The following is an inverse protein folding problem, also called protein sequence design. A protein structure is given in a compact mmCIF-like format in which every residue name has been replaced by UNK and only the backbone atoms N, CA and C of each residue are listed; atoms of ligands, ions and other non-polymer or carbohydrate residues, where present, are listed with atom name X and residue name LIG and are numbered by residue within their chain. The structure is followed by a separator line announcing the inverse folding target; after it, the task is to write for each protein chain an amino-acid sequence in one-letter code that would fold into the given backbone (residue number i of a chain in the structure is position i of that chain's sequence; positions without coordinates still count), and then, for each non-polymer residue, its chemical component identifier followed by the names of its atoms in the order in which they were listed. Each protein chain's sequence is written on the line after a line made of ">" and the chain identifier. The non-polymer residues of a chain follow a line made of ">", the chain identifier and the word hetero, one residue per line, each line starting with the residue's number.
data_IF_673609805057
#
_entry.id   IF_673609805057
#
_cell.length_a   1.000
_cell.length_b   1.000
_cell.length_c   1.000
_cell.angle_alpha   90.00
_cell.angle_beta   90.00
_cell.angle_gamma   90.00
#
_symmetry.space_group_name_H-M   'P 1'
#
loop_
_entity.id
_entity.type
_entity.pdbx_description
1 polymer ?
#
# COMPACT_ATOMS: atom_id res chain seq x y z
N UNK A 1 5.41 20.70 -15.96
CA UNK A 1 6.38 20.22 -15.09
C UNK A 1 6.96 19.10 -15.40
N UNK A 2 7.79 19.08 -15.09
CA UNK A 2 8.64 17.64 -15.72
C UNK A 2 8.84 16.70 -14.36
N UNK A 3 8.67 15.57 -14.39
CA UNK A 3 8.94 14.17 -12.94
C UNK A 3 10.23 13.51 -13.43
N UNK A 4 10.92 13.05 -13.23
CA UNK A 4 11.51 11.96 -13.34
C UNK A 4 11.04 10.50 -11.71
N UNK A 5 10.31 9.85 -12.23
CA UNK A 5 9.88 9.02 -11.39
C UNK A 5 10.91 8.29 -11.28
N UNK A 6 11.87 7.39 -10.37
CA UNK A 6 12.65 6.24 -9.69
C UNK A 6 12.19 5.26 -8.99
N UNK A 7 11.80 4.18 -9.40
CA UNK A 7 11.38 2.69 -8.61
C UNK A 7 12.39 1.58 -9.13
N UNK A 8 12.05 0.45 -7.88
CA UNK A 8 12.88 -1.00 -8.19
C UNK A 8 11.67 -1.99 -8.54
N UNK A 9 10.24 -1.26 -8.95
CA UNK A 9 8.91 -2.28 -9.25
C UNK A 9 8.06 -1.77 -10.12
N UNK A 10 7.78 -1.79 -10.92
CA UNK A 10 6.98 -1.29 -12.00
C UNK A 10 6.41 -2.10 -12.93
N UNK A 11 5.39 -2.67 -13.14
CA UNK A 11 4.72 -3.58 -14.13
C UNK A 11 5.62 -3.31 -15.72
N UNK A 12 5.89 -4.65 -16.04
CA UNK A 12 6.80 -5.02 -17.25
C UNK A 12 5.34 -5.06 -18.72
N UNK A 13 4.63 -5.56 -17.62
CA UNK A 13 3.03 -5.79 -18.99
C UNK A 13 2.07 -5.87 -18.31
N UNK A 14 0.58 -5.60 -18.89
CA UNK A 14 -0.25 -5.76 -18.05
C UNK A 14 -0.88 -6.57 -16.67
N UNK A 15 -0.40 -8.11 -17.43
CA UNK A 15 -0.50 -8.92 -16.22
C UNK A 15 0.37 -8.85 -14.47
N UNK A 16 1.34 -8.12 -14.82
CA UNK A 16 2.45 -8.00 -14.04
C UNK A 16 2.21 -7.32 -12.82
N UNK A 17 1.59 -7.76 -11.49
CA UNK A 17 1.64 -7.36 -10.69
C UNK A 17 2.29 -6.63 -9.87
N UNK A 18 3.65 -6.11 -10.25
CA UNK A 18 4.94 -5.93 -9.38
C UNK A 18 5.16 -3.87 -9.67
N UNK A 19 4.79 -3.57 -8.49
CA UNK A 19 4.24 -1.62 -8.63
C UNK A 19 2.76 -1.19 -9.61
N UNK A 20 2.10 -1.69 -9.87
CA UNK A 20 0.98 -1.45 -10.26
C UNK A 20 0.51 -0.16 -9.80
N UNK A 21 0.59 -0.43 -8.13
CA UNK A 21 0.34 1.22 -7.55
C UNK A 21 1.33 2.53 -7.85
N UNK A 22 2.38 2.21 -8.03
CA UNK A 22 3.25 3.60 -8.83
C UNK A 22 3.09 3.48 -10.14
N UNK A 23 2.18 2.69 -11.19
CA UNK A 23 2.12 2.93 -12.57
C UNK A 23 0.86 3.63 -12.42
N UNK A 24 -0.42 3.30 -11.50
CA UNK A 24 -1.23 3.96 -11.43
C UNK A 24 -1.18 5.59 -11.08
N UNK A 25 -0.38 5.43 -9.94
CA UNK A 25 0.18 6.83 -9.49
C UNK A 25 0.70 7.84 -10.94
N UNK A 26 1.50 7.37 -11.49
CA UNK A 26 1.96 7.85 -12.95
C UNK A 26 1.24 8.14 -13.48
N UNK A 27 0.10 7.00 -13.91
CA UNK A 27 -1.20 7.68 -14.98
C UNK A 27 -1.70 8.72 -14.68
N UNK A 28 -2.18 8.46 -13.09
CA UNK A 28 -2.72 9.85 -12.30
C UNK A 28 -2.24 10.78 -12.88
N UNK A 29 -0.99 11.40 -12.63
CA UNK A 29 -0.61 12.13 -12.61
C UNK A 29 -0.25 12.95 -14.36
N UNK A 30 -0.07 12.13 -14.58
CA UNK A 30 0.21 11.95 -16.42
C UNK A 30 -1.38 13.11 -16.83
N UNK A 31 -2.50 12.31 -16.04
CA UNK A 31 -3.87 12.77 -16.84
C UNK A 31 -3.80 14.07 -16.24
N UNK A 32 -3.32 15.11 -15.13
CA UNK A 32 -3.13 15.90 -15.05
C UNK A 32 -2.42 16.81 -15.33
N UNK A 33 -1.68 16.44 -16.78
CA UNK A 33 -0.76 17.12 -17.34
C UNK A 33 0.75 17.26 -16.98
N UNK A 34 1.17 16.69 -16.19
CA UNK A 34 2.30 16.37 -15.30
C UNK A 34 3.49 15.29 -16.47
N UNK A 35 4.36 16.06 -17.40
CA UNK A 35 5.18 15.10 -17.88
C UNK A 35 6.05 14.59 -16.87
N UNK A 36 5.38 12.77 -17.20
CA UNK A 36 6.42 12.07 -16.79
C UNK A 36 7.05 11.15 -17.35
N UNK A 37 8.97 10.79 -16.78
CA UNK A 37 9.78 9.73 -16.98
C UNK A 37 10.01 8.99 -16.38
N UNK A 38 9.91 7.52 -16.12
CA UNK A 38 9.93 6.64 -15.54
C UNK A 38 11.18 6.10 -15.51
N UNK A 39 12.22 5.38 -14.85
CA UNK A 39 13.03 4.50 -14.64
C UNK A 39 12.98 4.09 -13.61
N UNK A 40 12.33 2.55 -14.47
CA UNK A 40 12.14 1.40 -13.41
C UNK A 40 13.17 0.24 -13.91
N UNK A 41 13.49 -0.86 -13.46
CA UNK A 41 14.42 -1.89 -13.40
C UNK A 41 14.76 -2.94 -14.72
N UNK A 42 13.48 -2.35 -16.13
CA UNK A 42 14.02 -2.48 -17.43
C UNK A 42 14.98 -1.81 -18.22
N UNK A 43 15.21 0.08 -17.38
CA UNK A 43 15.86 0.76 -17.86
C UNK A 43 17.24 0.53 -17.69
N UNK A 44 17.56 -0.15 -16.88
CA UNK A 44 18.45 -0.78 -16.40
C UNK A 44 19.44 -1.74 -16.00
N UNK A 45 20.43 -2.61 -15.86
CA UNK A 45 20.95 -3.44 -15.78
C UNK A 45 20.69 -3.52 -13.79
N UNK A 46 19.95 -4.66 -13.96
CA UNK A 46 19.66 -4.87 -12.27
C UNK A 46 19.82 -5.89 -11.53
N UNK A 47 20.81 -6.83 -12.48
CA UNK A 47 21.18 -8.15 -12.16
C UNK A 47 20.58 -9.13 -10.95
N UNK A 48 19.41 -9.36 -10.97
CA UNK A 48 18.45 -10.20 -10.99
C UNK A 48 18.24 -9.37 -9.36
N UNK A 49 18.92 -8.31 -8.67
CA UNK A 49 18.37 -7.96 -7.44
C UNK A 49 16.92 -7.05 -7.38
N UNK A 50 16.93 -6.48 -8.34
CA UNK A 50 14.58 -6.04 -8.33
C UNK A 50 14.45 -7.34 -9.06
N UNK A 51 12.94 -7.04 -8.78
CA UNK A 51 11.61 -7.83 -9.14
C UNK A 51 11.84 -9.01 -8.53
N UNK A 52 11.11 -9.85 -8.40
CA UNK A 52 10.73 -11.31 -7.72
C UNK A 52 10.45 -11.14 -5.89
N UNK A 53 11.22 -11.62 -5.35
CA UNK A 53 11.24 -11.10 -3.90
C UNK A 53 11.56 -9.66 -3.58
N UNK A 54 11.50 -8.78 -4.06
CA UNK A 54 12.04 -7.34 -3.78
C UNK A 54 13.68 -7.53 -3.69
N UNK A 55 14.28 -6.60 -3.41
CA UNK A 55 15.64 -6.55 -3.03
C UNK A 55 16.47 -6.40 -1.65
N UNK A 56 15.52 -6.80 -0.79
CA UNK A 56 16.14 -7.57 0.50
C UNK A 56 15.87 -9.39 0.28
N UNK A 57 14.34 -9.66 -0.37
CA UNK A 57 14.24 -11.10 -0.20
C UNK A 57 14.94 -11.79 -1.28
N UNK A 58 14.99 -10.92 -2.90
CA UNK A 58 16.44 -11.57 -3.54
C UNK A 58 18.21 -11.76 -3.00
N UNK A 59 18.44 -10.60 -1.89
CA UNK A 59 19.60 -10.50 -1.21
C UNK A 59 19.34 -12.25 -0.27
N UNK A 60 18.32 -12.27 0.51
CA UNK A 60 18.76 -13.40 1.59
C UNK A 60 18.76 -14.59 1.05
N UNK A 61 17.64 -14.47 -0.19
CA UNK A 61 18.00 -16.12 -0.75
C UNK A 61 19.16 -16.65 -1.92
N UNK A 62 19.65 -15.38 -2.35
CA UNK A 62 21.15 -15.21 -3.06
C UNK A 62 22.27 -14.16 -2.52
N UNK A 63 23.08 -14.43 -1.69
CA UNK A 63 23.72 -13.41 -0.44
C UNK A 63 24.50 -12.78 -1.42
N UNK A 64 25.02 -13.59 -2.71
CA UNK A 64 26.57 -13.34 -3.23
C UNK A 64 26.40 -12.37 -4.10
N UNK A 65 24.63 -11.83 -4.38
CA UNK A 65 24.30 -10.54 -5.50
C UNK A 65 24.56 -9.54 -4.30
N UNK A 66 25.17 -9.66 -3.27
CA UNK A 66 25.49 -8.07 -2.41
C UNK A 66 26.67 -7.66 -3.12
N UNK A 67 27.62 -8.71 -3.70
CA UNK A 67 28.98 -8.23 -4.35
C UNK A 67 28.25 -7.21 -5.53
N UNK A 68 27.22 -7.29 -6.12
CA UNK A 68 26.98 -6.83 -7.30
C UNK A 68 26.01 -5.01 -6.88
N UNK A 69 25.43 -5.24 -5.93
CA UNK A 69 24.92 -3.86 -5.06
C UNK A 69 25.40 -2.95 -5.43
N UNK A 70 26.90 -2.28 -5.85
CA UNK A 70 27.42 -1.18 -6.09
C UNK A 70 27.57 -1.02 -7.58
N UNK A 71 27.43 -2.24 -8.42
CA UNK A 71 27.08 -2.16 -10.03
C UNK A 71 25.85 -2.04 -10.22
N UNK A 72 24.86 -2.42 -9.49
CA UNK A 72 23.54 -2.58 -9.27
C UNK A 72 23.00 -0.42 -9.28
N UNK A 73 23.51 -0.33 -7.96
CA UNK A 73 23.27 1.39 -8.25
C UNK A 73 24.00 2.05 -9.35
N UNK A 74 24.83 1.67 -9.37
CA UNK A 74 25.82 2.52 -10.61
C UNK A 74 25.10 2.48 -11.95
N UNK A 75 24.40 1.37 -12.51
CA UNK A 75 23.18 1.34 -13.59
C UNK A 75 22.37 2.25 -13.48
N UNK A 76 21.70 2.13 -12.18
CA UNK A 76 20.64 2.75 -11.78
C UNK A 76 20.93 3.93 -12.01
N UNK A 77 21.92 4.48 -11.24
CA UNK A 77 21.49 6.22 -11.15
C UNK A 77 22.50 6.83 -12.71
N UNK A 78 22.93 5.59 -13.52
CA UNK A 78 23.51 6.44 -14.67
C UNK A 78 21.43 6.33 -15.90
N UNK A 79 20.83 5.86 -15.30
CA UNK A 79 19.55 5.52 -16.26
C UNK A 79 19.10 6.81 -15.65
N UNK A 80 19.04 7.20 -14.31
CA UNK A 80 18.36 8.09 -13.28
C UNK A 80 19.01 9.57 -14.15
N UNK A 81 20.13 9.37 -14.19
CA UNK A 81 20.98 10.44 -14.51
C UNK A 81 20.28 11.16 -15.82
N UNK A 82 19.84 10.50 -17.13
CA UNK A 82 19.56 10.57 -17.99
C UNK A 82 18.38 11.23 -18.13
N UNK A 83 17.49 10.44 -17.04
CA UNK A 83 15.48 10.66 -17.19
C UNK A 83 15.43 12.33 -15.96
N UNK A 84 16.34 12.48 -15.24
CA UNK A 84 16.29 13.74 -14.44
C UNK A 84 16.95 15.18 -15.00
N UNK A 85 17.79 14.83 -16.48
CA UNK A 85 18.77 16.27 -16.66
C UNK A 85 17.56 16.91 -17.39
N UNK A 86 16.51 16.70 -17.51
CA UNK A 86 15.48 18.03 -17.80
C UNK A 86 14.07 18.00 -17.07
N UNK A 87 14.22 16.95 -15.81
CA UNK A 87 12.94 17.20 -14.72
C UNK A 87 13.39 18.52 -13.70
N UNK A 88 12.52 18.69 -13.28
CA UNK A 88 12.37 19.74 -12.05
C UNK A 88 12.02 18.77 -10.68
N UNK A 89 11.76 18.03 -11.03
CA UNK A 89 11.66 17.20 -9.80
C UNK A 89 11.93 15.57 -9.89
N UNK A 90 12.79 15.17 -8.91
CA UNK A 90 12.96 13.51 -8.66
C UNK A 90 12.09 12.56 -7.70
N UNK A 91 11.39 11.68 -8.08
CA UNK A 91 10.04 11.18 -7.17
C UNK A 91 10.45 9.87 -6.93
N UNK A 92 11.38 9.46 -6.13
CA UNK A 92 11.85 8.05 -5.75
C UNK A 92 10.76 7.36 -4.79
N UNK A 93 10.68 6.02 -5.63
CA UNK A 93 9.75 5.40 -4.83
C UNK A 93 10.53 4.35 -4.05
N UNK A 94 10.67 3.60 -2.44
CA UNK A 94 11.77 3.31 -2.01
C UNK A 94 12.75 4.14 -1.55
N UNK A 95 13.27 3.74 -0.32
CA UNK A 95 14.70 4.55 0.06
C UNK A 95 16.31 3.89 -0.77
N UNK A 96 15.69 2.86 -0.97
CA UNK A 96 16.67 2.62 -2.80
C UNK A 96 16.89 3.14 -3.69
N UNK A 97 15.78 3.90 -4.27
CA UNK A 97 15.59 4.81 -5.59
C UNK A 97 16.12 6.00 -4.65
N UNK A 98 15.39 6.20 -3.59
CA UNK A 98 16.01 7.66 -2.36
C UNK A 98 16.89 8.15 -2.47
N UNK A 99 18.12 7.27 -2.49
CA UNK A 99 19.44 7.28 -2.44
C UNK A 99 20.26 7.43 -3.83
N UNK A 100 19.83 6.85 -4.44
CA UNK A 100 19.96 7.41 -6.05
C UNK A 100 19.84 8.95 -6.23
N UNK A 101 18.19 9.02 -5.98
CA UNK A 101 17.57 10.58 -6.43
C UNK A 101 19.00 11.50 -5.45
N UNK A 102 19.42 11.39 -4.15
CA UNK A 102 20.33 12.19 -3.45
C UNK A 102 21.75 12.73 -3.93
N UNK A 103 22.00 11.43 -5.32
CA UNK A 103 23.15 11.90 -5.86
C UNK A 103 22.84 12.63 -7.26
N UNK A 104 21.56 12.80 -7.56
CA UNK A 104 20.91 13.69 -8.72
C UNK A 104 21.89 14.97 -8.86
N UNK A 105 21.86 15.45 -7.84
CA UNK A 105 21.58 17.33 -7.58
C UNK A 105 20.64 18.15 -7.90
N UNK A 106 19.43 17.14 -8.09
CA UNK A 106 17.99 17.68 -8.38
C UNK A 106 17.24 18.08 -6.80
N UNK A 107 16.07 18.81 -6.79
CA UNK A 107 15.03 18.27 -5.91
C UNK A 107 14.52 16.97 -5.55
N UNK A 108 14.34 16.53 -4.83
CA UNK A 108 13.44 15.22 -4.71
C UNK A 108 12.95 14.92 -3.56
N UNK A 109 11.61 14.04 -3.71
CA UNK A 109 10.71 13.63 -2.62
C UNK A 109 11.15 12.15 -2.31
N UNK A 110 11.25 11.17 -1.32
CA UNK A 110 11.13 10.02 -1.70
C UNK A 110 9.87 9.62 -0.76
N UNK A 111 8.94 8.57 -1.50
CA UNK A 111 7.91 7.41 -0.84
C UNK A 111 7.89 6.14 -0.20
N UNK A 112 8.48 6.51 1.09
CA UNK A 112 8.42 4.81 1.76
C UNK A 112 7.20 4.05 1.36
N UNK A 113 7.35 2.79 1.89
CA UNK A 113 5.85 1.79 1.67
C UNK A 113 6.39 0.94 2.80
N UNK A 114 6.67 0.68 3.43
CA UNK A 114 7.11 -0.15 4.55
C UNK A 114 8.36 -0.89 4.99
N UNK A 115 8.86 -2.17 4.04
CA UNK A 115 10.04 -2.82 4.02
C UNK A 115 11.25 -2.40 3.72
N UNK A 116 11.21 -1.40 3.07
CA UNK A 116 11.94 -0.13 3.22
C UNK A 116 12.55 0.63 4.44
N UNK A 117 11.09 1.14 4.92
CA UNK A 117 11.19 1.35 6.91
C UNK A 117 12.20 0.10 7.45
N UNK A 118 11.26 -1.07 7.41
CA UNK A 118 11.84 -1.74 8.17
C UNK A 118 13.36 -1.56 7.94
N UNK A 119 13.66 -2.15 6.67
CA UNK A 119 14.95 -2.16 6.98
C UNK A 119 15.92 -1.05 7.16
N UNK A 120 15.01 0.01 7.50
CA UNK A 120 16.13 1.44 7.52
C UNK A 120 16.37 1.68 8.87
N UNK A 121 14.87 1.01 9.83
CA UNK A 121 15.10 0.47 10.92
C UNK A 121 16.28 -0.09 11.59
N UNK A 122 17.05 -1.27 11.01
CA UNK A 122 18.34 -1.80 11.16
C UNK A 122 19.47 -1.18 11.07
N UNK A 123 19.34 -0.18 9.80
CA UNK A 123 20.40 0.70 9.22
C UNK A 123 20.48 2.06 9.42
N UNK A 124 20.09 2.94 10.55
CA UNK A 124 19.45 4.10 10.30
C UNK A 124 19.99 5.02 9.63
N UNK A 125 21.51 4.73 9.80
CA UNK A 125 22.77 6.01 9.06
C UNK A 125 23.15 5.76 7.89
N UNK A 126 22.49 4.68 6.88
CA UNK A 126 21.98 4.49 5.59
C UNK A 126 20.91 5.67 5.39
N UNK A 127 19.90 5.56 6.30
CA UNK A 127 18.69 5.75 5.69
C UNK A 127 18.71 7.25 5.57
N UNK A 128 18.90 7.67 7.04
CA UNK A 128 18.95 9.34 7.44
C UNK A 128 19.37 10.40 6.65
N UNK A 129 20.31 10.36 5.87
CA UNK A 129 21.10 11.21 4.86
C UNK A 129 20.08 11.39 3.54
N UNK A 130 19.31 10.29 3.39
CA UNK A 130 18.34 10.53 1.95
C UNK A 130 17.02 11.18 2.66
N UNK A 131 17.09 10.59 3.82
CA UNK A 131 14.42 11.23 4.48
C UNK A 131 15.80 12.40 4.65
N UNK A 132 16.49 12.84 4.89
CA UNK A 132 16.98 14.28 5.61
C UNK A 132 16.87 15.48 4.57
N UNK A 133 17.14 15.04 3.07
CA UNK A 133 18.21 15.92 2.04
C UNK A 133 16.50 15.76 1.31
N UNK A 134 15.40 14.94 1.86
CA UNK A 134 14.52 14.92 0.58
C UNK A 134 13.85 16.13 0.86
N UNK A 135 12.69 16.96 -0.18
CA UNK A 135 11.90 17.72 -0.27
C UNK A 135 10.81 17.86 0.87
N UNK A 136 10.42 16.37 0.87
CA UNK A 136 9.16 15.81 1.36
C UNK A 136 9.68 14.31 1.32
N UNK A 137 9.21 13.83 2.47
CA UNK A 137 9.32 12.34 2.34
C UNK A 137 7.07 11.94 2.59
N UNK A 138 7.04 11.17 1.80
CA UNK A 138 5.40 10.75 1.39
C UNK A 138 5.34 9.04 2.28
N UNK A 139 4.46 9.29 2.56
CA UNK A 139 4.11 7.67 3.36
C UNK A 139 3.05 7.96 3.15
N UNK A 140 2.07 6.68 2.99
CA UNK A 140 0.88 5.98 2.82
C UNK A 140 0.20 5.73 4.04
N UNK A 141 0.12 6.44 5.27
CA UNK A 141 -0.53 6.47 6.10
C UNK A 141 0.36 6.89 7.29
N UNK A 142 -0.22 7.68 7.93
CA UNK A 142 0.17 8.31 9.30
C UNK A 142 1.22 7.75 10.31
N UNK A 143 0.81 6.33 10.60
CA UNK A 143 1.80 5.07 11.16
C UNK A 143 3.11 5.18 10.33
N UNK A 144 3.33 4.87 9.40
CA UNK A 144 4.42 5.61 8.12
C UNK A 144 5.45 6.53 8.28
N UNK A 145 4.16 7.69 8.27
CA UNK A 145 4.73 9.11 8.64
C UNK A 145 5.46 9.18 9.90
N UNK A 146 5.28 8.50 10.57
CA UNK A 146 5.54 8.85 12.05
C UNK A 146 6.57 8.06 12.00
N UNK A 147 7.08 6.66 10.99
CA UNK A 147 8.09 5.77 11.26
C UNK A 147 9.40 6.74 10.89
N UNK A 148 8.90 7.16 9.59
CA UNK A 148 9.55 8.16 8.34
C UNK A 148 10.32 9.17 9.53
N UNK A 149 9.27 9.83 10.07
CA UNK A 149 10.52 11.31 11.20
C UNK A 149 11.18 10.75 12.46
N UNK A 150 10.35 9.66 12.86
CA UNK A 150 11.41 8.47 14.09
C UNK A 150 13.04 8.26 12.63
N UNK A 151 13.02 7.84 11.67
CA UNK A 151 14.36 7.96 10.70
C UNK A 151 14.75 9.11 10.64
N UNK A 152 14.40 10.51 11.04
CA UNK A 152 15.17 11.87 10.76
C UNK A 152 14.32 12.45 9.48
N UNK A 153 13.49 12.04 8.74
CA UNK A 153 12.82 13.22 7.79
C UNK A 153 12.25 13.90 8.52
N UNK A 154 12.17 15.27 8.28
CA UNK A 154 11.85 16.43 8.05
C UNK A 154 10.79 16.83 8.56
N UNK A 155 10.15 16.67 7.27
CA UNK A 155 8.90 17.03 6.37
C UNK A 155 8.32 16.02 5.69
N UNK A 156 7.24 15.04 6.57
CA UNK A 156 6.33 13.93 6.02
C UNK A 156 4.73 14.55 5.63
N UNK A 157 4.25 13.92 4.40
CA UNK A 157 3.37 14.13 4.06
C UNK A 157 2.68 12.93 4.20
N UNK A 158 1.22 12.63 4.35
CA UNK A 158 0.80 11.25 3.92
C UNK A 158 -0.38 11.30 2.75
N UNK A 159 0.06 10.76 2.05
CA UNK A 159 -0.28 10.63 0.64
C UNK A 159 -0.91 8.76 0.77
N UNK A 160 -2.13 8.36 0.20
CA UNK A 160 -2.55 7.61 0.54
C UNK A 160 -2.64 6.97 -1.40
N UNK A 161 -2.64 5.88 -1.35
CA UNK A 161 -2.64 4.95 -2.79
C UNK A 161 -4.28 5.25 -3.05
N UNK A 162 -4.91 5.02 -4.64
CA UNK A 162 -5.94 5.23 -5.01
C UNK A 162 -5.85 4.03 -5.23
N UNK A 163 -7.54 3.58 -4.80
CA UNK A 163 -7.99 2.39 -4.91
C UNK A 163 -9.19 2.47 -6.11
N UNK A 164 -9.26 1.27 -7.01
CA UNK A 164 -10.45 1.53 -7.59
C UNK A 164 -11.76 1.80 -7.04
N UNK A 165 -12.56 2.93 -7.57
CA UNK A 165 -14.03 3.04 -7.11
C UNK A 165 -14.81 2.15 -8.20
N UNK A 166 -15.59 1.15 -7.89
CA UNK A 166 -16.68 0.53 -8.65
C UNK A 166 -18.04 1.61 -9.26
N UNK A 167 -18.25 1.53 -10.13
CA UNK A 167 -19.68 3.05 -10.47
C UNK A 167 -20.57 2.32 -9.97
N UNK A 168 -21.28 1.21 -9.88
CA UNK A 168 -22.28 0.44 -9.25
C UNK A 168 -21.85 0.03 -8.14
N UNK A 169 -23.06 -0.88 -7.06
CA UNK A 169 -22.27 -2.13 -6.30
C UNK A 169 -23.61 -2.61 -6.04
N UNK A 170 -23.49 -3.83 -6.07
CA UNK A 170 -24.89 -4.94 -5.94
C UNK A 170 -24.85 -5.14 -4.56
N UNK A 171 -25.97 -5.95 -4.22
CA UNK A 171 -26.30 -5.85 -2.73
C UNK A 171 -25.30 -7.42 -2.20
N UNK A 172 -24.70 -7.53 -1.24
CA UNK A 172 -24.19 -8.53 -0.54
C UNK A 172 -25.33 -10.04 -0.44
N UNK A 173 -24.45 -10.95 -0.46
CA UNK A 173 -25.10 -12.32 -0.43
C UNK A 173 -26.20 -12.72 0.64
N UNK A 174 -26.88 -13.60 0.69
CA UNK A 174 -28.26 -13.87 1.85
C UNK A 174 -27.90 -15.58 1.63
N UNK A 175 -27.39 -15.94 2.54
CA UNK A 175 -27.01 -15.46 4.40
C UNK A 175 -25.74 -14.76 4.03
N UNK A 176 -25.95 -13.63 5.29
CA UNK A 176 -24.63 -12.64 4.63
C UNK A 176 -23.86 -13.16 5.63
N UNK A 177 -22.38 -12.90 4.59
CA UNK A 177 -21.04 -13.75 4.99
C UNK A 177 -19.82 -12.67 5.20
N UNK A 178 -18.95 -12.88 6.00
CA UNK A 178 -17.47 -12.44 6.38
C UNK A 178 -16.67 -12.44 5.36
N UNK A 179 -15.98 -11.47 4.71
CA UNK A 179 -14.87 -11.81 3.61
C UNK A 179 -13.48 -11.52 4.34
N UNK A 180 -12.37 -12.06 4.18
CA UNK A 180 -10.91 -11.66 4.38
C UNK A 180 -10.37 -11.99 3.30
N UNK A 181 -9.24 -10.79 2.83
CA UNK A 181 -8.62 -10.72 1.52
C UNK A 181 -7.26 -10.40 2.16
N UNK A 182 -6.38 -11.10 1.63
CA UNK A 182 -4.96 -11.18 2.08
C UNK A 182 -3.88 -12.61 2.24
N UNK A 183 -2.75 -11.75 2.50
CA UNK A 183 -1.54 -12.72 2.85
C UNK A 183 -1.80 -13.67 3.93
N UNK A 184 -1.99 -14.60 3.77
CA UNK A 184 -2.01 -15.57 5.08
C UNK A 184 -0.99 -15.77 5.68
N UNK A 185 -0.74 -15.06 6.53
CA UNK A 185 0.70 -15.21 7.67
C UNK A 185 0.25 -14.46 8.76
N UNK A 186 0.90 -14.82 10.13
CA UNK A 186 0.71 -14.30 11.09
C UNK A 186 0.43 -13.09 11.83
N UNK A 187 1.34 -11.97 10.90
CA UNK A 187 0.95 -10.40 10.89
C UNK A 187 0.13 -10.49 10.52
N UNK A 188 -1.13 -10.84 9.59
CA UNK A 188 -2.31 -10.70 9.27
C UNK A 188 -3.50 -10.75 10.01
N UNK A 189 -3.00 -11.73 11.12
CA UNK A 189 -3.88 -12.42 12.00
C UNK A 189 -4.80 -13.15 11.26
N UNK A 190 -5.23 -14.09 10.25
CA UNK A 190 -5.89 -14.87 9.96
C UNK A 190 -6.45 -16.06 10.48
N UNK A 191 -5.29 -16.16 11.53
CA UNK A 191 -5.41 -17.78 12.59
C UNK A 191 -6.76 -17.44 13.44
N UNK A 192 -6.22 -16.19 14.05
CA UNK A 192 -7.39 -15.26 15.10
C UNK A 192 -8.87 -15.47 14.65
N UNK A 193 -8.76 -14.68 12.76
CA UNK A 193 -10.39 -14.49 12.44
C UNK A 193 -10.84 -16.01 12.63
N UNK A 194 -9.64 -16.81 11.95
CA UNK A 194 -10.85 -17.76 11.76
C UNK A 194 -11.10 -18.58 13.08
N UNK A 195 -10.29 -18.14 13.91
CA UNK A 195 -10.92 -18.70 15.60
C UNK A 195 -12.06 -17.58 16.19
N UNK A 196 -12.15 -16.57 15.79
CA UNK A 196 -12.97 -15.73 15.80
C UNK A 196 -14.41 -15.90 15.82
N UNK A 197 -14.13 -16.59 14.14
CA UNK A 197 -15.63 -17.03 13.23
C UNK A 197 -16.10 -18.36 14.02
N UNK A 198 -15.41 -18.99 14.59
CA UNK A 198 -15.66 -20.71 14.69
C UNK A 198 -16.48 -21.81 13.85
N UNK A 199 -17.37 -21.88 14.09
CA UNK A 199 -17.83 -22.96 12.64
C UNK A 199 -19.67 -22.43 12.32
N UNK A 200 -19.95 -21.33 13.18
CA UNK A 200 -20.99 -19.92 13.20
C UNK A 200 -21.46 -18.91 12.19
N UNK A 201 -20.12 -18.72 11.97
CA UNK A 201 -19.90 -17.08 11.45
C UNK A 201 -19.59 -17.50 10.11
N UNK A 202 -20.38 -17.36 9.36
CA UNK A 202 -19.90 -17.50 7.71
C UNK A 202 -18.60 -16.83 7.19
N UNK A 203 -17.35 -17.53 6.94
CA UNK A 203 -16.36 -16.88 6.77
C UNK A 203 -15.92 -17.65 5.19
N UNK A 204 -15.72 -16.74 4.37
CA UNK A 204 -14.49 -16.33 2.61
C UNK A 204 -13.69 -16.01 3.35
N UNK A 205 -12.19 -16.76 2.86
CA UNK A 205 -10.76 -16.40 3.27
C UNK A 205 -9.97 -16.52 1.32
N UNK A 206 -9.52 -15.44 1.07
CA UNK A 206 -9.37 -15.31 -0.22
C UNK A 206 -7.82 -15.01 0.02
N UNK A 207 -6.98 -15.46 -0.36
CA UNK A 207 -5.53 -15.34 -0.66
C UNK A 207 -4.21 -16.44 -0.17
N UNK A 208 -3.37 -16.76 -0.04
CA UNK A 208 -1.78 -17.58 -0.37
C UNK A 208 -1.10 -16.92 0.85
N UNK A 209 0.24 -18.09 1.45
CA UNK A 209 0.63 -17.62 2.30
C UNK A 209 1.21 -18.94 3.34
N UNK A 210 2.11 -18.34 4.11
CA UNK A 210 2.68 -19.63 5.03
C UNK A 210 1.95 -20.21 5.83
N UNK A 211 0.55 -19.73 6.51
CA UNK A 211 -0.16 -20.39 6.61
C UNK A 211 -1.03 -20.94 5.97
N UNK A 212 -1.39 -21.05 4.47
CA UNK A 212 -2.05 -22.12 3.63
C UNK A 212 -2.39 -23.04 4.30
N UNK A 213 -1.50 -24.43 4.36
CA UNK A 213 -1.94 -25.80 5.14
C UNK A 213 -3.10 -25.48 6.57
N UNK A 214 -2.98 -24.28 7.55
CA UNK A 214 -3.55 -24.13 8.50
C UNK A 214 -5.27 -23.56 8.19
N UNK A 215 -5.52 -22.86 6.96
CA UNK A 215 -6.69 -22.47 6.46
C UNK A 215 -7.26 -22.86 5.14
N UNK A 216 -7.32 -24.45 5.47
CA UNK A 216 -7.44 -25.29 3.92
C UNK A 216 -8.71 -25.10 3.64
N UNK A 217 -9.96 -24.06 4.19
CA UNK A 217 -11.13 -23.50 3.68
C UNK A 217 -10.69 -22.41 2.74
N UNK A 218 -9.41 -21.88 2.65
CA UNK A 218 -9.24 -20.21 1.48
C UNK A 218 -8.97 -20.77 0.29
N UNK A 219 -10.21 -20.02 -0.48
CA UNK A 219 -9.87 -20.26 -2.12
C UNK A 219 -8.63 -20.07 -2.62
N UNK A 220 -7.51 -19.68 -2.12
CA UNK A 220 -6.36 -19.66 -2.47
C UNK A 220 -5.93 -18.17 -3.08
N UNK A 221 -5.27 -17.65 -3.93
CA UNK A 221 -4.79 -16.47 -4.56
C UNK A 221 -5.54 -16.38 -5.78
N UNK A 222 -6.18 -14.77 -5.39
CA UNK A 222 -6.87 -14.66 -6.12
C UNK A 222 -6.21 -13.16 -7.07
N UNK A 223 -6.00 -12.93 -8.91
CA UNK A 223 -5.42 -11.56 -8.96
C UNK A 223 -6.46 -10.18 -8.72
N UNK A 224 -6.18 -9.06 -8.25
CA UNK A 224 -6.38 -8.31 -7.82
C UNK A 224 -7.53 -7.25 -8.96
N UNK A 225 -7.31 -7.95 -9.95
CA UNK A 225 -8.44 -7.17 -10.91
C UNK A 225 -10.10 -8.57 -10.48
N UNK A 226 -9.79 -9.76 -9.83
CA UNK A 226 -10.92 -10.57 -10.22
C UNK A 226 -11.46 -10.51 -8.54
N UNK A 227 -10.77 -9.67 -8.02
CA UNK A 227 -11.03 -9.41 -6.68
C UNK A 227 -12.62 -8.89 -6.46
N UNK A 228 -13.08 -7.97 -7.63
CA UNK A 228 -14.46 -7.35 -7.30
C UNK A 228 -15.79 -8.70 -6.69
N UNK A 229 -15.79 -9.00 -7.85
CA UNK A 229 -17.21 -10.09 -6.95
C UNK A 229 -17.38 -11.14 -5.62
N UNK A 230 -15.92 -10.70 -5.11
CA UNK A 230 -15.50 -11.19 -3.80
C UNK A 230 -16.48 -9.89 -3.03
N UNK A 231 -15.43 -8.88 -3.14
CA UNK A 231 -16.28 -8.09 -2.69
C UNK A 231 -17.55 -7.20 -2.52
N UNK A 232 -18.08 -7.47 -3.90
CA UNK A 232 -19.68 -7.55 -4.34
C UNK A 232 -20.79 -8.10 -2.88
N UNK A 233 -20.37 -9.34 -2.83
CA UNK A 233 -21.43 -10.50 -2.08
C UNK A 233 -20.57 -10.84 -0.96
N UNK A 234 -19.34 -9.71 -0.37
CA UNK A 234 -19.07 -10.35 1.16
C UNK A 234 -20.61 -8.97 1.66
N UNK A 235 -20.96 -9.11 3.02
CA UNK A 235 -21.97 -8.59 4.05
C UNK A 235 -20.69 -7.25 4.42
N UNK A 236 -19.55 -7.92 5.40
CA UNK A 236 -18.75 -7.63 6.25
C UNK A 236 -17.25 -7.78 5.66
N UNK A 237 -16.34 -7.00 5.74
CA UNK A 237 -14.52 -7.33 5.32
C UNK A 237 -13.93 -7.41 6.69
N UNK A 238 -13.03 -8.46 6.88
CA UNK A 238 -12.48 -8.36 8.11
C UNK A 238 -11.06 -7.99 7.62
N UNK A 239 -10.22 -7.33 8.61
CA UNK A 239 -9.12 -6.98 8.84
C UNK A 239 -8.20 -6.99 9.75
N UNK A 240 -8.10 -8.48 10.12
CA UNK A 240 -7.72 -8.97 11.58
C UNK A 240 -6.12 -8.61 11.72
N UNK A 241 -5.67 -7.55 11.23
CA UNK A 241 -4.07 -7.73 11.14
C UNK A 241 -3.44 -7.14 12.32
N UNK A 242 -2.77 -8.00 12.85
CA UNK A 242 -1.65 -7.77 14.21
C UNK A 242 -0.53 -6.21 13.87
N UNK A 243 0.04 -6.45 12.45
CA UNK A 243 0.62 -4.87 11.82
C UNK A 243 -0.02 -4.74 10.45
N UNK A 244 -0.48 -3.47 10.05
CA UNK A 244 -0.92 -2.88 8.62
C UNK A 244 0.15 -1.83 8.70
N UNK A 245 0.66 -1.55 7.32
CA UNK A 245 1.12 -1.05 6.66
C UNK A 245 0.55 0.43 6.44
N UNK A 246 -0.57 -0.11 4.97
CA UNK A 246 -1.40 0.64 4.78
C UNK A 246 -3.33 0.15 4.49
N UNK A 247 -3.43 -0.86 4.72
CA UNK A 247 -4.82 -1.82 4.23
C UNK A 247 -5.05 -2.09 3.57
N UNK A 248 -5.36 -1.99 2.15
CA UNK A 248 -5.27 -2.26 0.63
C UNK A 248 -6.72 -2.54 0.53
N UNK A 249 -7.02 -3.97 1.36
CA UNK A 249 -7.99 -4.66 1.22
C UNK A 249 -9.14 -3.92 2.15
N UNK A 250 -8.83 -3.25 2.80
CA UNK A 250 -9.98 -2.45 3.71
C UNK A 250 -10.91 -1.52 2.90
N UNK A 251 -9.65 -0.87 2.26
CA UNK A 251 -9.96 0.85 1.27
C UNK A 251 -10.88 0.19 0.31
N UNK A 252 -10.39 -1.08 -0.34
CA UNK A 252 -11.22 -1.59 -1.35
C UNK A 252 -12.38 -2.12 -1.12
N UNK A 253 -12.78 -2.63 0.49
CA UNK A 253 -14.02 -2.80 0.87
C UNK A 253 -14.59 -1.57 0.88
N UNK A 254 -14.06 -0.35 1.57
CA UNK A 254 -14.30 0.84 1.51
C UNK A 254 -15.37 1.16 0.25
N UNK A 255 -14.35 0.70 -0.40
CA UNK A 255 -14.89 1.36 -2.26
C UNK A 255 -15.87 0.75 -2.71
N UNK A 256 -16.42 -0.68 -2.14
CA UNK A 256 -17.14 -1.54 -2.84
C UNK A 256 -18.70 -1.56 -1.78
N UNK A 257 -18.21 -0.34 -0.77
CA UNK A 257 -19.69 0.19 0.38
C UNK A 257 -19.41 -1.20 1.29
N UNK A 258 -18.21 -1.89 1.26
CA UNK A 258 -18.83 -2.99 2.60
C UNK A 258 -18.18 -2.17 3.73
N UNK A 259 -18.90 -2.63 4.79
CA UNK A 259 -18.13 -1.77 6.47
C UNK A 259 -17.09 -3.18 6.97
N UNK A 260 -16.01 -2.04 7.20
CA UNK A 260 -14.57 -2.95 7.50
C UNK A 260 -15.13 -3.23 9.53
N UNK A 261 -14.69 -4.79 9.76
CA UNK A 261 -14.43 -4.94 11.01
C UNK A 261 -12.56 -4.80 11.24
N UNK A 262 -11.68 -3.90 11.64
CA UNK A 262 -10.46 -4.32 11.39
C UNK A 262 -10.01 -3.89 13.08
N UNK A 263 -8.54 -4.83 12.97
CA UNK A 263 -7.98 -4.35 14.14
C UNK A 263 -6.98 -2.42 14.32
N UNK A 264 -7.21 -2.28 15.40
CA UNK A 264 -6.52 -0.90 15.75
C UNK A 264 -5.42 -0.31 15.15
N UNK A 265 -4.56 -0.90 14.43
CA UNK A 265 -3.08 -0.81 14.22
C UNK A 265 -3.19 -0.12 12.88
N UNK A 266 -1.56 0.76 12.88
CA UNK A 266 -1.29 1.35 11.86
C UNK A 266 -1.97 2.12 10.64
N UNK A 267 -2.17 1.69 9.86
CA UNK A 267 -3.08 2.13 8.64
C UNK A 267 -4.47 2.05 8.34
N UNK A 268 -4.63 0.71 9.27
CA UNK A 268 -6.07 0.55 9.32
C UNK A 268 -6.47 1.52 10.10
N UNK A 269 -5.86 2.39 11.26
CA UNK A 269 -7.19 3.55 12.40
C UNK A 269 -7.25 4.68 11.01
N UNK A 270 -6.14 4.95 9.60
CA UNK A 270 -6.51 6.09 9.44
C UNK A 270 -7.66 5.48 7.96
N UNK A 271 -7.89 4.00 7.78
CA UNK A 271 -8.83 3.50 6.77
C UNK A 271 -10.37 3.93 7.51
N UNK A 272 -10.17 3.52 8.43
CA UNK A 272 -11.85 2.94 9.03
C UNK A 272 -11.74 4.23 10.26
N UNK A 273 -13.16 4.64 10.27
CA UNK A 273 -13.66 5.49 11.32
C UNK A 273 -14.47 4.46 12.14
N UNK A 274 -14.07 4.39 13.47
CA UNK A 274 -14.79 3.56 14.17
C UNK A 274 -16.21 3.98 14.28
N UNK A 275 -17.28 3.27 13.89
CA UNK A 275 -18.80 3.31 14.46
C UNK A 275 -19.27 4.39 13.22
N UNK A 276 -18.58 4.50 12.31
CA UNK A 276 -18.57 5.57 11.10
C UNK A 276 -18.43 4.64 9.97
N UNK A 277 -17.69 4.17 9.26
CA UNK A 277 -17.16 3.56 8.61
C UNK A 277 -16.88 1.95 8.55
N UNK A 278 -17.13 1.73 9.63
CA UNK A 278 -16.29 0.20 10.42
C UNK A 278 -16.51 -0.31 11.68
N UNK A 279 -15.84 -0.98 12.24
CA UNK A 279 -15.85 -1.06 13.78
C UNK A 279 -14.17 -1.38 13.80
N UNK A 280 -13.76 -0.75 14.48
CA UNK A 280 -12.02 -0.91 15.48
C UNK A 280 -12.17 -1.30 16.52
N UNK A 281 -11.35 -2.88 16.61
CA UNK A 281 -11.23 -3.52 17.97
C UNK A 281 -9.19 -3.29 18.05
N UNK A 282 -9.43 -4.18 19.86
CA UNK A 282 -7.78 -3.88 19.65
C UNK A 282 -7.36 -5.27 19.07
N UNK A 283 -6.13 -5.43 18.83
CA UNK A 283 -5.56 -6.41 17.86
C UNK A 283 -5.38 -7.39 18.98
N UNK A 284 -5.10 -8.80 18.59
CA UNK A 284 -5.11 -9.75 19.35
C UNK A 284 -5.93 -10.15 20.50
N UNK A 285 -7.60 -10.01 19.96
CA UNK A 285 -8.84 -9.97 20.97
C UNK A 285 -9.91 -10.76 20.30
N UNK A 286 -9.96 -11.92 19.61
CA UNK A 286 -10.42 -12.96 19.11
C UNK A 286 -12.18 -12.57 19.61
N UNK A 287 -12.31 -12.38 20.72
CA UNK A 287 -13.24 -11.93 21.57
C UNK A 287 -14.14 -10.67 21.29
N UNK A 288 -13.35 -9.69 21.10
CA UNK A 288 -13.89 -8.13 20.47
C UNK A 288 -13.88 -8.27 18.98
N UNK A 289 -13.14 -9.23 18.27
CA UNK A 289 -13.66 -9.51 16.46
C UNK A 289 -14.57 -9.78 16.72
N UNK A 290 -14.93 -11.33 17.25
CA UNK A 290 -15.97 -11.87 16.80
C UNK A 290 -17.39 -10.80 17.25
N UNK A 291 -17.51 -10.46 18.37
CA UNK A 291 -18.61 -9.13 18.60
C UNK A 291 -18.83 -8.06 17.43
N UNK A 292 -17.95 -7.54 17.23
CA UNK A 292 -17.99 -6.55 16.03
C UNK A 292 -18.17 -7.28 14.64
N UNK A 293 -17.81 -8.48 14.31
CA UNK A 293 -18.61 -9.41 13.25
C UNK A 293 -19.85 -9.80 14.03
N UNK A 294 -20.44 -10.16 14.60
CA UNK A 294 -21.76 -10.57 15.29
C UNK A 294 -22.97 -9.23 15.03
N UNK A 295 -21.91 -7.97 15.50
CA UNK A 295 -22.76 -7.05 15.45
C UNK A 295 -23.39 -6.22 13.78
N UNK A 296 -22.20 -6.10 13.30
CA UNK A 296 -22.53 -6.45 11.62
C UNK A 296 -23.34 -7.33 10.98
N UNK A 297 -23.07 -8.74 11.27
CA UNK A 297 -23.72 -9.49 10.16
C UNK A 297 -24.93 -9.63 11.14
N UNK A 298 -25.70 -9.39 12.24
CA UNK A 298 -27.18 -9.25 13.04
C UNK A 298 -27.68 -7.70 12.73
N UNK A 299 -26.87 -6.72 12.34
CA UNK A 299 -27.17 -5.69 11.66
C UNK A 299 -27.70 -5.18 10.58
N UNK A 300 -28.55 -5.43 9.69
CA UNK A 300 -28.90 -5.11 8.01
C UNK A 300 -28.56 -3.20 8.08
N UNK A 301 -29.23 -2.37 9.23
CA UNK A 301 -29.06 -0.88 8.85
C UNK A 301 -28.16 -0.58 9.69
N UNK A 302 -27.05 -1.30 9.86
CA UNK A 302 -25.83 -0.72 10.68
C UNK A 302 -24.66 -0.39 9.26
N UNK A 303 -24.97 -2.11 8.84
CA UNK A 303 -24.45 -2.19 7.40
C UNK A 303 -23.73 -1.35 6.68
N UNK A 304 -25.42 -1.42 5.67
CA UNK A 304 -26.10 -0.73 4.86
C UNK A 304 -25.40 1.20 5.53
N UNK A 305 -25.58 2.16 6.93
CA UNK A 305 -24.90 3.26 6.69
C UNK A 305 -23.61 2.88 6.78
N UNK A 306 -22.90 2.45 7.64
CA UNK A 306 -21.06 2.27 7.85
C UNK A 306 -20.73 1.69 6.55
N UNK A 307 -21.50 1.45 5.49
CA UNK A 307 -20.79 0.90 4.10
C UNK A 307 -20.87 2.25 2.83
N UNK A 308 -22.53 3.01 3.29
CA UNK A 308 -22.63 4.12 2.53
C UNK A 308 -21.20 4.98 2.70
N UNK A 309 -21.13 5.31 4.50
CA UNK A 309 -20.14 5.70 4.72
C UNK A 309 -18.74 5.61 4.15
N UNK A 310 -18.46 4.33 4.40
CA UNK A 310 -17.11 4.13 3.73
C UNK A 310 -16.69 4.44 2.41
N UNK A 311 -18.31 4.17 1.59
CA UNK A 311 -17.81 4.24 -0.28
C UNK A 311 -17.73 5.75 -0.31
N UNK A 312 -18.28 6.84 0.79
CA UNK A 312 -18.46 7.72 0.47
C UNK A 312 -16.81 8.48 0.73
N UNK A 313 -16.63 8.11 1.85
CA UNK A 313 -15.00 8.73 2.25
C UNK A 313 -13.69 7.83 0.81
N UNK A 314 -13.94 6.85 0.84
CA UNK A 314 -13.34 6.31 -0.75
C UNK A 314 -13.33 6.62 -1.69
N UNK A 315 -14.47 7.22 -1.92
CA UNK A 315 -14.90 8.47 -3.72
C UNK A 315 -13.84 9.39 -3.36
N UNK A 316 -14.38 10.25 -2.26
CA UNK A 316 -13.63 11.45 -1.96
C UNK A 316 -11.89 11.16 -1.69
N UNK A 317 -11.23 10.49 -1.16
CA UNK A 317 -10.26 10.38 -0.81
C UNK A 317 -9.29 9.25 -1.21
N UNK A 318 -9.98 8.23 -1.55
CA UNK A 318 -8.94 6.92 -2.25
C UNK A 318 -9.40 7.16 -3.60
N UNK A 319 -10.27 7.60 -4.20
CA UNK A 319 -10.18 7.37 -5.68
C UNK A 319 -8.96 8.00 -6.36
N UNK A 320 -8.72 7.21 -7.42
CA UNK A 320 -7.17 7.15 -8.52
C UNK A 320 -7.28 8.73 -9.33
N UNK A 321 -8.47 9.62 -9.18
CA UNK A 321 -8.04 11.40 -9.09
C UNK A 321 -7.93 11.71 -7.56
N UNK A 322 -8.45 11.63 -6.72
CA UNK A 322 -7.67 12.54 -5.09
C UNK A 322 -6.39 11.71 -5.27
N UNK A 323 -5.98 10.66 -5.54
CA UNK A 323 -4.54 10.05 -5.33
C UNK A 323 -4.21 11.10 -5.86
N UNK A 324 -3.87 10.96 -7.19
CA UNK A 324 -3.41 11.83 -8.46
C UNK A 324 -3.53 13.00 -7.99
N UNK A 325 -4.15 14.02 -7.45
CA UNK A 325 -4.51 15.46 -7.20
C UNK A 325 -3.65 15.76 -5.80
N UNK A 326 -3.64 14.80 -4.81
CA UNK A 326 -2.86 14.96 -3.74
C UNK A 326 -1.11 14.90 -3.99
N UNK A 327 -0.78 14.12 -4.76
CA UNK A 327 0.64 13.45 -5.32
C UNK A 327 0.80 15.41 -6.19
N UNK A 328 0.24 15.69 -7.20
CA UNK A 328 0.35 17.02 -7.94
C UNK A 328 0.81 17.83 -6.57
N UNK A 329 -0.06 18.53 -6.06
CA UNK A 329 -0.01 19.44 -4.45
C UNK A 329 1.47 19.06 -4.40
N UNK A 330 1.54 17.74 -3.91
CA UNK A 330 3.11 17.46 -3.60
C UNK A 330 4.24 17.76 -4.36
N UNK A 331 3.93 17.61 -5.41
CA UNK A 331 4.98 17.99 -6.58
C UNK A 331 5.04 19.70 -6.64
N UNK A 332 4.05 20.80 -6.74
CA UNK A 332 4.19 21.58 -6.78
C UNK A 332 4.39 22.23 -5.69
N UNK A 333 4.53 21.57 -4.34
CA UNK A 333 4.88 21.93 -2.78
C UNK A 333 6.74 22.35 -3.18
N UNK A 334 7.13 20.63 -3.73
CA UNK A 334 8.51 20.06 -3.38
C UNK A 334 9.08 20.62 -4.77
N UNK A 335 8.70 21.44 -5.63
CA UNK A 335 9.35 21.72 -6.99
C UNK A 335 9.53 23.25 -6.85
N UNK A 336 8.68 24.09 -5.94
CA UNK A 336 9.33 25.59 -5.22
C UNK A 336 10.45 25.59 -4.81
N UNK A 337 11.29 26.98 -5.38
CA UNK A 337 12.55 26.95 -4.77
C UNK A 337 12.29 27.51 -3.15
N UNK A 338 13.00 27.09 -2.33
CA UNK A 338 12.55 27.92 -0.75
C UNK A 338 13.96 29.19 -1.38
N UNK A 339 13.30 30.26 -1.23
CA UNK A 339 13.87 31.24 -1.56
C UNK A 339 14.72 32.00 -0.04
#
# INVERSE_FOLDING_TARGET
>A
MKVAVLTTSYPRGPDDPAGVFVASAVAGVRALGVEVAVVSPVDFRHFGIAYGHGIAGNLRARPWLAALVPAFLWSFRRAAARAARDADLVHAHWLAAGAVAATLGKPYVVQVWGTDVELARRVPWLARPVLRRARLVLAASSARAAEAEALGAREVRVVPSGVAIPDEVGEPDEPPHVLYVGRLSEEKGVLELVAACGDDVPLVVVGDGPLRARVPQAVGFVPPGELGPFYERAAVVAAPSRREGYGVAAREAMAWGRPVAACAVGGLVDAVEDGVTGLLVPPRDPAAFRAALERLLGDAELRARLGAAAREKARRELSPGAAADALAEVYAAASRRTT
#
